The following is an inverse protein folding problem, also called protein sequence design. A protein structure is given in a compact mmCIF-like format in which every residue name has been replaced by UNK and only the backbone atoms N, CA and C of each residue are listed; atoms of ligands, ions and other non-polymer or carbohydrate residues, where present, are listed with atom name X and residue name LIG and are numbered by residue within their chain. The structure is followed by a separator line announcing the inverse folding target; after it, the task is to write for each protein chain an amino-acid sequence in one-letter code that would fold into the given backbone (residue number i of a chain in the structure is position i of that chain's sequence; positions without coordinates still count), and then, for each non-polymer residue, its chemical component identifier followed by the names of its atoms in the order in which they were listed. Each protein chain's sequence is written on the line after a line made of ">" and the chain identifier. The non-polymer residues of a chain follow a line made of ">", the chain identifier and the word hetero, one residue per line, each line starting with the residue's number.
data_IF_258119139012
#
_entry.id   IF_258119139012
#
_cell.length_a   1.000
_cell.length_b   1.000
_cell.length_c   1.000
_cell.angle_alpha   90.00
_cell.angle_beta   90.00
_cell.angle_gamma   90.00
#
_symmetry.space_group_name_H-M   'P 1'
#
loop_
_entity.id
_entity.type
_entity.pdbx_description
1 polymer ?
#
# COMPACT_ATOMS: atom_id res chain seq x y z
N UNK A 1 -11.92 21.85 16.35
CA UNK A 1 -10.96 21.22 15.95
C UNK A 1 -9.71 21.56 16.33
N UNK A 2 -9.46 21.04 17.62
CA UNK A 2 -8.08 21.25 18.31
C UNK A 2 -7.42 20.19 18.15
N UNK A 3 -5.70 20.93 17.42
CA UNK A 3 -4.91 20.08 16.67
C UNK A 3 -4.37 18.84 18.00
N UNK A 4 -4.74 19.17 19.19
CA UNK A 4 -3.69 18.71 20.80
C UNK A 4 -4.60 17.25 20.40
N UNK A 5 -5.78 17.13 20.43
CA UNK A 5 -6.32 15.73 20.64
C UNK A 5 -5.99 14.88 19.45
N UNK A 6 -5.28 15.00 18.39
CA UNK A 6 -4.73 14.06 17.57
C UNK A 6 -3.37 13.35 18.27
N UNK A 7 -2.68 13.97 19.17
CA UNK A 7 -1.28 13.65 19.92
C UNK A 7 -2.28 12.13 20.83
N UNK A 8 -1.22 10.95 20.32
CA UNK A 8 -1.61 10.06 21.47
C UNK A 8 -3.14 9.07 20.50
N UNK A 9 -3.68 9.49 19.28
CA UNK A 9 -4.54 8.61 18.87
C UNK A 9 -4.23 7.83 18.05
N UNK A 10 -4.31 6.45 17.94
CA UNK A 10 -4.03 5.36 17.36
C UNK A 10 -5.12 4.51 16.58
N UNK A 11 -4.65 4.45 15.31
CA UNK A 11 -5.83 3.63 14.56
C UNK A 11 -5.63 2.62 13.92
N UNK A 12 -5.95 1.23 14.23
CA UNK A 12 -5.68 -0.03 12.80
C UNK A 12 -6.63 -0.90 12.35
N UNK A 13 -6.08 -0.75 10.48
CA UNK A 13 -6.85 -0.95 10.12
C UNK A 13 -6.69 -1.92 8.98
N UNK A 14 -7.34 -3.37 8.53
CA UNK A 14 -6.81 -4.46 8.03
C UNK A 14 -7.49 -4.21 6.56
N UNK A 15 -6.47 -4.34 5.65
CA UNK A 15 -6.55 -4.44 4.29
C UNK A 15 -6.63 -5.70 3.58
N UNK A 16 -6.46 -6.21 2.48
CA UNK A 16 -6.37 -6.98 1.15
C UNK A 16 -5.27 -6.66 0.36
N UNK A 17 -4.34 -6.74 -0.20
CA UNK A 17 -3.13 -6.58 -0.58
C UNK A 17 -3.62 -7.29 -2.14
N UNK A 18 -4.19 -6.18 -3.03
CA UNK A 18 -4.58 -6.82 -4.34
C UNK A 18 -3.46 -6.38 -4.92
N UNK A 19 -3.21 -7.28 -6.26
CA UNK A 19 -2.05 -6.96 -7.14
C UNK A 19 -2.34 -5.95 -8.01
N UNK A 20 -3.20 -5.55 -8.40
CA UNK A 20 -3.65 -4.02 -8.79
C UNK A 20 -2.67 -2.83 -8.84
N UNK A 21 -2.41 -2.18 -7.26
CA UNK A 21 -1.31 -1.28 -6.96
C UNK A 21 0.14 -1.78 -7.26
N UNK A 22 0.42 -3.06 -7.33
CA UNK A 22 1.80 -3.66 -7.67
C UNK A 22 1.53 -2.93 -9.21
N UNK A 23 0.48 -3.86 -9.78
CA UNK A 23 0.96 -3.87 -11.30
C UNK A 23 1.20 -2.34 -11.98
N UNK A 24 -0.25 -1.47 -11.71
CA UNK A 24 -0.08 0.20 -11.45
C UNK A 24 1.57 0.71 -10.87
N UNK A 25 2.05 0.39 -10.23
CA UNK A 25 3.28 1.41 -9.77
C UNK A 25 4.44 0.79 -11.38
N UNK A 26 4.27 -0.76 -11.07
CA UNK A 26 5.35 -1.25 -11.92
C UNK A 26 5.47 -0.24 -13.33
N UNK A 27 3.87 -0.33 -14.10
CA UNK A 27 3.58 0.36 -15.32
C UNK A 27 4.19 1.88 -15.16
N UNK A 28 4.19 2.54 -13.72
CA UNK A 28 4.95 4.04 -13.87
C UNK A 28 5.99 4.32 -13.91
N UNK A 29 6.29 3.03 -13.46
CA UNK A 29 8.27 2.97 -12.96
C UNK A 29 8.91 2.17 -14.81
N UNK A 30 8.46 1.89 -15.44
CA UNK A 30 8.72 1.45 -16.26
C UNK A 30 9.34 0.06 -16.86
N UNK A 31 8.34 -0.66 -15.33
CA UNK A 31 9.26 -2.03 -15.00
C UNK A 31 8.16 -3.09 -15.43
N UNK A 32 8.21 -4.37 -15.93
CA UNK A 32 6.88 -5.39 -15.93
C UNK A 32 6.02 -5.49 -15.68
N UNK A 33 4.78 -4.79 -15.69
CA UNK A 33 3.61 -4.67 -14.97
C UNK A 33 3.01 -6.23 -14.59
N UNK A 34 3.53 -7.07 -14.56
CA UNK A 34 3.53 -8.54 -13.90
C UNK A 34 2.16 -8.43 -12.25
N UNK A 35 1.34 -9.45 -12.48
CA UNK A 35 0.89 -9.59 -11.91
C UNK A 35 0.84 -10.70 -10.56
N UNK A 36 1.19 -10.64 -9.71
CA UNK A 36 2.22 -11.10 -9.00
C UNK A 36 1.17 -12.24 -8.34
N UNK A 37 1.58 -13.95 -8.48
CA UNK A 37 0.24 -14.74 -7.60
C UNK A 37 0.06 -14.10 -6.31
N UNK A 38 -1.04 -14.61 -5.53
CA UNK A 38 -1.41 -14.48 -4.22
C UNK A 38 -0.30 -15.60 -3.16
N UNK A 39 -0.09 -14.39 -2.28
CA UNK A 39 1.15 -14.77 -1.31
C UNK A 39 2.49 -14.38 -2.14
N UNK A 40 2.59 -13.83 -2.83
CA UNK A 40 3.82 -13.39 -3.57
C UNK A 40 4.06 -11.96 -2.03
N UNK A 41 5.47 -11.39 -1.65
CA UNK A 41 5.69 -11.07 -0.89
C UNK A 41 6.06 -9.75 -1.98
N UNK A 42 5.70 -8.41 -1.80
CA UNK A 42 5.54 -7.03 -2.71
C UNK A 42 7.45 -7.09 -1.84
N UNK A 43 7.86 -6.47 -3.27
CA UNK A 43 9.20 -6.04 -2.80
C UNK A 43 9.17 -4.89 -1.94
N UNK A 44 10.50 -4.83 -1.53
CA UNK A 44 10.70 -3.42 -0.15
C UNK A 44 10.43 -2.47 -0.89
N UNK A 45 9.76 -1.02 -0.03
CA UNK A 45 9.39 0.07 -0.54
C UNK A 45 8.13 0.05 -1.41
N UNK A 46 7.17 -0.58 -1.20
CA UNK A 46 5.76 -0.72 -2.16
C UNK A 46 4.57 -0.71 -1.40
N UNK A 47 4.62 -1.62 0.05
CA UNK A 47 3.49 -1.30 0.96
C UNK A 47 3.05 -0.12 1.37
N UNK A 48 3.44 0.85 0.97
CA UNK A 48 2.23 1.79 1.49
C UNK A 48 1.18 2.25 0.44
N UNK A 49 1.56 1.56 -0.43
CA UNK A 49 0.58 2.01 -1.50
C UNK A 49 -0.68 1.43 -0.88
N UNK A 50 -0.98 0.46 0.08
CA UNK A 50 -2.11 -0.23 0.38
C UNK A 50 -2.43 1.03 1.73
N UNK A 51 -2.10 1.52 1.82
CA UNK A 51 -1.86 2.57 3.28
C UNK A 51 -2.71 4.03 2.38
N UNK A 52 -3.07 3.88 1.13
CA UNK A 52 -3.80 5.05 0.50
C UNK A 52 -5.22 4.70 1.33
N UNK A 53 -5.80 6.48 1.51
CA UNK A 53 -7.33 6.30 1.84
C UNK A 53 -8.27 6.17 0.35
#
# INVERSE_FOLDING_TARGET
>A
MNLKDWIGRSEAASDIATATPYAALSATLARPAERPPVGTPPPGLRHWLYFMP
#
